data_IF_716585352872
#
_entry.id   IF_716585352872
#
_cell.length_a   1.000
_cell.length_b   1.000
_cell.length_c   1.000
_cell.angle_alpha   90.00
_cell.angle_beta   90.00
_cell.angle_gamma   90.00
#
_symmetry.space_group_name_H-M   'P 1'
#
loop_
_entity.id
_entity.type
_entity.pdbx_description
1 polymer ?
#
# COMPACT_ATOMS: atom_id res chain seq x y z
N UNK A 1 -21.10 -13.74 15.54
CA UNK A 1 -20.50 -14.84 14.83
C UNK A 1 -19.98 -14.52 13.74
N UNK A 2 -19.05 -15.43 12.92
CA UNK A 2 -18.33 -15.22 11.69
C UNK A 2 -18.52 -16.26 10.54
N UNK A 3 -18.89 -16.05 9.45
CA UNK A 3 -19.00 -17.13 8.57
C UNK A 3 -17.89 -16.54 7.40
N UNK A 4 -17.14 -17.73 7.05
CA UNK A 4 -16.24 -17.21 6.34
C UNK A 4 -15.92 -17.92 5.09
N UNK A 5 -15.81 -17.64 3.85
CA UNK A 5 -15.14 -18.17 2.40
C UNK A 5 -14.13 -17.73 2.29
N UNK A 6 -13.27 -19.12 1.79
CA UNK A 6 -11.57 -18.97 1.24
C UNK A 6 -11.69 -20.10 -0.05
N UNK A 7 -11.24 -19.16 -0.99
CA UNK A 7 -10.82 -19.63 -2.38
C UNK A 7 -9.08 -19.04 -2.58
N UNK A 8 -8.41 -20.05 -2.82
CA UNK A 8 -6.72 -19.85 -3.45
C UNK A 8 -6.56 -20.87 -4.33
N UNK A 9 -5.92 -20.15 -5.35
CA UNK A 9 -4.84 -21.24 -6.28
C UNK A 9 -3.70 -21.13 -4.91
N UNK A 10 -2.99 -21.88 -5.50
CA UNK A 10 -2.07 -22.80 -4.60
C UNK A 10 -0.89 -22.93 -6.25
N UNK A 11 -0.81 -21.57 -6.84
CA UNK A 11 0.16 -21.25 -7.94
C UNK A 11 1.12 -20.18 -7.62
N UNK A 12 2.89 -20.74 -7.62
CA UNK A 12 3.62 -19.95 -7.01
C UNK A 12 4.70 -19.92 -8.12
N UNK A 13 5.37 -18.33 -8.21
CA UNK A 13 6.60 -18.19 -8.73
C UNK A 13 7.77 -17.95 -8.74
N UNK A 14 8.85 -18.35 -9.03
CA UNK A 14 10.07 -17.86 -8.65
C UNK A 14 10.49 -16.17 -8.96
N UNK A 15 11.01 -15.52 -8.59
CA UNK A 15 11.14 -14.08 -8.57
C UNK A 15 12.05 -13.58 -7.74
N UNK A 16 13.22 -12.29 -8.23
CA UNK A 16 13.82 -12.04 -7.63
C UNK A 16 13.72 -10.32 -7.57
N UNK A 17 14.50 -9.53 -6.43
CA UNK A 17 14.01 -7.88 -6.08
C UNK A 17 12.86 -7.84 -6.48
N UNK A 18 11.49 -8.47 -6.43
CA UNK A 18 10.25 -7.74 -6.22
C UNK A 18 9.41 -7.31 -4.67
N UNK A 19 9.54 -7.81 -4.04
CA UNK A 19 9.76 -7.17 -2.69
C UNK A 19 10.61 -7.34 -1.66
N UNK A 20 11.85 -8.43 -2.10
CA UNK A 20 12.91 -8.48 -1.17
C UNK A 20 14.07 -7.93 -1.92
N UNK A 21 15.46 -7.54 -1.22
CA UNK A 21 16.50 -7.05 -2.00
C UNK A 21 17.66 -8.50 -2.50
N UNK A 22 17.74 -8.80 -3.15
CA UNK A 22 18.86 -9.94 -4.21
C UNK A 22 18.23 -11.09 -3.03
N UNK A 23 17.00 -11.57 -3.05
CA UNK A 23 16.42 -12.92 -2.70
C UNK A 23 15.49 -13.43 -3.90
N UNK A 24 15.29 -14.82 -3.60
CA UNK A 24 14.28 -15.51 -4.19
C UNK A 24 13.63 -15.42 -3.90
N UNK A 25 12.12 -15.20 -4.05
CA UNK A 25 10.64 -15.45 -3.55
C UNK A 25 9.81 -16.03 -4.00
N UNK A 26 9.19 -16.72 -3.45
CA UNK A 26 8.07 -17.44 -4.25
C UNK A 26 7.13 -16.45 -4.28
N UNK A 27 5.86 -15.81 -5.43
CA UNK A 27 5.38 -15.15 -5.97
C UNK A 27 4.15 -15.65 -6.19
N UNK A 28 2.90 -14.75 -5.75
CA UNK A 28 1.91 -15.95 -5.91
C UNK A 28 1.77 -15.54 -7.39
N UNK A 29 0.73 -16.60 -8.36
CA UNK A 29 0.41 -16.75 -9.59
C UNK A 29 -0.58 -17.31 -9.84
N UNK A 30 -1.56 -16.50 -9.40
CA UNK A 30 -3.00 -16.74 -8.82
C UNK A 30 -3.86 -16.04 -7.98
N UNK A 31 -5.25 -16.60 -8.22
CA UNK A 31 -6.46 -16.55 -8.00
C UNK A 31 -6.81 -16.25 -6.29
N UNK A 32 -6.97 -15.56 -5.39
CA UNK A 32 -7.58 -15.42 -4.06
C UNK A 32 -9.00 -14.61 -3.62
N UNK A 33 -9.24 -15.14 -3.39
CA UNK A 33 -10.55 -14.78 -3.02
C UNK A 33 -11.00 -15.30 -1.25
N UNK A 34 -11.16 -13.74 -0.67
CA UNK A 34 -11.61 -14.45 0.82
C UNK A 34 -13.09 -13.75 0.93
N UNK A 35 -13.94 -13.91 1.49
CA UNK A 35 -15.40 -13.06 1.77
C UNK A 35 -15.72 -13.51 3.55
N UNK A 36 -15.87 -12.38 4.15
CA UNK A 36 -15.99 -12.63 5.76
C UNK A 36 -17.43 -12.34 5.76
N UNK A 37 -18.41 -12.89 6.49
CA UNK A 37 -19.65 -12.15 6.94
C UNK A 37 -19.71 -12.47 8.55
N UNK A 38 -19.88 -11.43 9.27
CA UNK A 38 -20.41 -11.12 10.83
C UNK A 38 -21.54 -10.98 10.97
N UNK A 39 -22.01 -11.41 12.20
CA UNK A 39 -23.22 -10.31 12.79
C UNK A 39 -22.65 -10.42 14.11
N UNK A 40 -22.91 -9.04 14.74
CA UNK A 40 -22.57 -8.92 16.11
C UNK A 40 -24.23 -8.10 16.93
N UNK A 41 -24.84 -9.30 17.96
CA UNK A 41 -26.11 -8.13 17.77
C UNK A 41 -26.35 -7.84 20.04
N UNK A 42 -26.86 -7.46 20.03
CA UNK A 42 -27.20 -6.88 21.53
C UNK A 42 -27.43 -8.46 22.34
N UNK A 43 -28.12 -9.26 21.81
CA UNK A 43 -28.29 -10.53 22.49
C UNK A 43 -26.85 -11.12 22.39
N UNK A 44 -26.26 -10.67 21.92
CA UNK A 44 -24.70 -11.32 22.12
C UNK A 44 -23.62 -10.79 23.25
N UNK A 45 -23.75 -9.70 23.33
CA UNK A 45 -23.33 -9.14 24.45
C UNK A 45 -22.72 -7.73 23.57
N UNK A 46 -23.53 -7.39 22.64
CA UNK A 46 -22.72 -6.45 21.72
C UNK A 46 -23.41 -4.88 22.46
N UNK A 47 -22.90 -3.55 22.06
CA UNK A 47 -24.04 -2.54 22.49
C UNK A 47 -25.05 -2.33 21.23
N UNK A 48 -24.96 -3.14 20.06
CA UNK A 48 -25.54 -2.88 18.94
C UNK A 48 -25.78 -3.69 17.76
N UNK A 49 -26.92 -3.69 17.32
CA UNK A 49 -26.80 -4.91 16.30
C UNK A 49 -26.38 -4.58 15.26
N UNK A 50 -25.43 -5.21 14.76
CA UNK A 50 -24.79 -4.71 13.48
C UNK A 50 -24.21 -6.50 12.29
N UNK A 51 -24.12 -6.18 11.15
CA UNK A 51 -23.57 -6.92 10.17
C UNK A 51 -22.16 -6.21 9.46
N UNK A 52 -21.27 -7.00 9.26
CA UNK A 52 -20.28 -6.69 9.05
C UNK A 52 -19.75 -7.88 7.91
N UNK A 53 -19.46 -6.76 6.86
CA UNK A 53 -18.79 -7.91 5.30
C UNK A 53 -17.78 -7.13 4.76
N UNK A 54 -16.59 -8.26 4.61
CA UNK A 54 -15.28 -8.07 4.21
C UNK A 54 -15.23 -8.57 3.12
N UNK A 55 -14.55 -8.26 2.09
CA UNK A 55 -13.98 -8.71 0.56
C UNK A 55 -12.95 -8.54 0.48
N UNK A 56 -11.75 -9.65 -0.23
CA UNK A 56 -10.55 -9.50 -0.35
C UNK A 56 -10.46 -10.23 -1.93
N UNK A 57 -10.13 -9.73 -2.50
CA UNK A 57 -9.91 -10.63 -4.46
C UNK A 57 -8.22 -9.89 -4.98
N UNK A 58 -7.88 -10.79 -4.89
CA UNK A 58 -6.40 -10.57 -5.90
C UNK A 58 -6.37 -11.41 -6.84
N UNK A 59 -5.55 -11.45 -7.69
CA UNK A 59 -5.06 -12.24 -9.08
C UNK A 59 -3.80 -11.52 -9.61
N UNK A 60 -2.79 -12.23 -10.15
CA UNK A 60 -1.76 -12.30 -10.96
C UNK A 60 -2.57 -11.91 -12.46
N UNK A 61 -2.13 -10.65 -13.17
CA UNK A 61 -2.19 -11.13 -14.41
C UNK A 61 -0.89 -11.64 -15.46
N UNK A 62 0.02 -10.90 -14.76
CA UNK A 62 1.35 -11.30 -15.02
C UNK A 62 2.39 -12.03 -14.27
N UNK A 63 2.47 -13.28 -14.12
CA UNK A 63 3.82 -13.33 -13.66
C UNK A 63 5.02 -14.82 -14.35
N UNK A 64 6.23 -13.86 -14.73
CA UNK A 64 7.62 -14.38 -15.14
C UNK A 64 8.29 -14.15 -14.36
N UNK A 65 9.58 -15.03 -14.78
CA UNK A 65 10.95 -14.43 -14.00
C UNK A 65 11.20 -13.36 -14.03
N UNK A 66 11.30 -12.37 -14.87
CA UNK A 66 11.28 -10.80 -14.91
C UNK A 66 10.53 -10.17 -15.18
N UNK A 67 9.11 -10.21 -14.76
CA UNK A 67 7.94 -9.28 -15.03
C UNK A 67 6.90 -9.98 -14.07
N UNK A 68 6.23 -9.24 -13.18
CA UNK A 68 5.12 -9.33 -12.36
C UNK A 68 4.30 -8.18 -12.56
N UNK A 69 2.86 -8.56 -12.62
CA UNK A 69 1.64 -7.83 -12.79
C UNK A 69 0.50 -8.20 -11.72
N UNK A 70 -0.29 -7.50 -11.64
CA UNK A 70 -1.07 -8.04 -9.98
C UNK A 70 -2.65 -7.00 -10.28
N UNK A 71 -3.45 -7.37 -10.02
CA UNK A 71 -4.69 -6.53 -9.30
C UNK A 71 -5.49 -7.14 -7.48
N UNK A 72 -5.53 -5.92 -6.92
CA UNK A 72 -6.62 -6.48 -6.10
C UNK A 72 -7.44 -5.48 -5.68
N UNK A 73 -8.51 -6.02 -4.91
CA UNK A 73 -9.64 -5.09 -4.77
C UNK A 73 -10.13 -5.90 -3.27
N UNK A 74 -10.27 -4.71 -2.44
CA UNK A 74 -10.00 -5.15 -0.63
C UNK A 74 -11.90 -3.95 -0.99
N UNK A 75 -12.89 -4.45 0.04
CA UNK A 75 -13.83 -3.97 0.60
C UNK A 75 -13.92 -4.65 1.80
N UNK A 76 -14.03 -3.32 2.73
CA UNK A 76 -14.97 -3.72 4.17
C UNK A 76 -15.97 -2.59 4.38
N UNK A 77 -16.93 -2.82 5.86
CA UNK A 77 -17.99 -2.25 5.74
C UNK A 77 -18.83 -2.77 6.97
N UNK A 78 -19.82 -2.11 7.48
CA UNK A 78 -20.46 -2.27 8.40
C UNK A 78 -21.93 -2.31 8.06
N UNK A 79 -22.81 -3.00 8.47
CA UNK A 79 -24.52 -2.43 8.51
C UNK A 79 -25.25 -2.87 9.69
N UNK A 80 -25.62 -1.40 10.04
CA UNK A 80 -26.32 -1.54 11.54
C UNK A 80 -27.70 -1.45 11.20
N UNK A 81 -27.78 -2.08 11.60
CA UNK A 81 -29.50 -3.16 11.79
C UNK A 81 -30.12 -2.29 12.22
N UNK A 82 -29.82 -1.64 13.90
CA UNK A 82 -30.92 -0.34 14.15
C UNK A 82 -31.18 0.64 13.58
N UNK A 83 -30.81 1.23 12.70
CA UNK A 83 -30.48 2.94 11.69
C UNK A 83 -30.95 2.70 10.35
N UNK A 84 -30.92 1.14 9.94
CA UNK A 84 -30.41 0.94 8.46
C UNK A 84 -30.00 1.79 7.95
N UNK A 85 -28.34 1.59 8.24
CA UNK A 85 -27.10 2.59 8.01
C UNK A 85 -26.27 1.53 7.56
N UNK A 86 -25.76 1.75 6.40
CA UNK A 86 -24.34 1.20 6.19
C UNK A 86 -23.05 2.26 6.84
N UNK A 87 -22.08 1.69 7.66
CA UNK A 87 -21.34 2.67 8.08
C UNK A 87 -19.63 2.09 7.27
N UNK A 88 -19.19 2.99 7.57
CA UNK A 88 -17.27 2.43 7.28
C UNK A 88 -17.40 1.44 6.11
N UNK A 89 -17.98 2.06 4.97
CA UNK A 89 -17.85 1.19 3.77
C UNK A 89 -16.70 1.84 3.16
N UNK A 90 -15.77 1.01 2.32
CA UNK A 90 -14.22 1.20 2.18
C UNK A 90 -14.17 0.15 1.27
N UNK A 91 -13.36 0.79 0.08
CA UNK A 91 -13.42 -0.14 -1.42
C UNK A 91 -11.65 0.40 -1.58
N UNK A 92 -11.21 -0.51 -1.84
CA UNK A 92 -9.61 -0.36 -2.13
C UNK A 92 -9.29 -0.80 -3.60
N UNK A 93 -9.01 -0.64 -4.58
CA UNK A 93 -8.51 -1.15 -5.82
C UNK A 93 -6.79 -0.84 -5.98
N UNK A 94 -6.38 -1.88 -6.03
CA UNK A 94 -4.70 -2.03 -6.80
C UNK A 94 -4.52 -2.70 -7.32
N UNK A 95 -3.64 -1.97 -8.59
CA UNK A 95 -2.95 -2.47 -9.36
C UNK A 95 -1.20 -2.13 -8.89
N UNK A 96 -0.30 -3.08 -9.72
CA UNK A 96 1.49 -2.91 -9.46
C UNK A 96 1.64 -3.90 -10.46
N UNK A 97 2.64 -3.53 -10.88
CA UNK A 97 3.43 -3.74 -11.77
C UNK A 97 5.22 -3.60 -11.64
N UNK A 98 5.70 -4.85 -11.99
CA UNK A 98 7.25 -5.20 -11.50
C UNK A 98 7.61 -5.10 -13.04
N UNK A 99 9.13 -4.96 -13.41
CA UNK A 99 9.62 -4.94 -14.59
C UNK A 99 11.15 -5.12 -14.04
N UNK A 100 12.19 -6.61 -14.02
CA UNK A 100 12.92 -6.40 -13.54
C UNK A 100 14.16 -6.02 -15.06
N UNK A 101 13.38 -6.32 -15.92
CA UNK A 101 14.69 -5.94 -17.45
C UNK A 101 15.10 -7.28 -17.28
N UNK A 102 16.57 -7.03 -18.08
CA UNK A 102 17.16 -8.33 -18.35
C UNK A 102 18.85 -7.92 -17.95
N UNK A 103 18.69 -7.41 -16.98
CA UNK A 103 19.94 -7.11 -16.14
C UNK A 103 19.36 -6.80 -14.43
N UNK A 104 19.86 -8.04 -14.13
CA UNK A 104 19.37 -8.33 -12.29
C UNK A 104 19.56 -7.49 -11.61
N UNK A 105 20.33 -6.68 -11.31
CA UNK A 105 20.76 -5.68 -10.37
C UNK A 105 19.94 -4.01 -11.18
N UNK A 106 18.66 -4.15 -11.66
CA UNK A 106 18.17 -3.24 -11.77
C UNK A 106 16.22 -3.11 -11.93
N UNK A 107 15.38 -2.22 -11.71
CA UNK A 107 14.04 -2.87 -11.98
C UNK A 107 13.08 -1.74 -11.75
N UNK A 108 11.93 -1.85 -12.16
CA UNK A 108 11.09 -0.69 -12.07
C UNK A 108 9.73 -1.28 -11.82
N UNK A 109 8.87 -0.57 -10.89
CA UNK A 109 7.96 -0.81 -9.97
C UNK A 109 7.35 0.06 -10.21
N UNK A 110 5.66 0.44 -10.37
CA UNK A 110 4.51 1.15 -10.11
C UNK A 110 3.57 0.25 -9.12
N UNK A 111 3.10 1.31 -8.65
CA UNK A 111 1.49 0.63 -7.90
C UNK A 111 0.68 1.61 -8.50
N UNK A 112 -0.63 1.78 -8.58
CA UNK A 112 -1.42 2.31 -8.56
C UNK A 112 -2.63 1.98 -7.14
N UNK A 113 -2.85 2.62 -6.34
CA UNK A 113 -4.14 2.17 -5.60
C UNK A 113 -5.48 3.85 -5.63
N UNK A 114 -6.29 2.90 -5.90
CA UNK A 114 -8.42 3.96 -5.71
C UNK A 114 -8.67 3.36 -4.54
N UNK A 115 -9.02 4.32 -3.79
CA UNK A 115 -9.68 4.07 -2.16
C UNK A 115 -10.97 5.06 -2.45
N UNK A 116 -12.12 4.14 -2.10
CA UNK A 116 -13.48 5.01 -1.75
C UNK A 116 -14.03 4.52 -0.33
N UNK A 117 -14.58 5.79 0.39
CA UNK A 117 -15.35 5.22 1.54
C UNK A 117 -16.77 6.22 1.19
N UNK A 118 -17.36 5.66 1.89
CA UNK A 118 -18.96 6.23 2.36
C UNK A 118 -19.10 5.97 3.73
N UNK A 119 -19.67 6.72 4.05
CA UNK A 119 -20.22 7.15 5.72
C UNK A 119 -19.55 6.85 6.82
N UNK A 120 -17.85 7.04 6.54
CA UNK A 120 -17.14 7.16 7.31
C UNK A 120 -17.62 7.36 8.80
N UNK A 121 -17.08 6.75 9.97
CA UNK A 121 -17.25 6.64 11.28
C UNK A 121 -16.02 8.29 11.58
N UNK A 122 -16.79 8.77 12.85
CA UNK A 122 -15.04 10.50 13.09
C UNK A 122 -14.19 9.31 13.38
N UNK A 123 -13.98 8.29 13.80
CA UNK A 123 -12.60 7.67 14.07
C UNK A 123 -11.83 6.96 12.47
N UNK A 124 -12.67 7.27 11.55
CA UNK A 124 -12.22 7.02 10.06
C UNK A 124 -12.08 7.65 9.18
N UNK A 125 -10.86 8.24 8.60
CA UNK A 125 -10.52 9.07 7.49
C UNK A 125 -9.32 8.61 6.77
N UNK A 126 -9.94 8.97 5.58
CA UNK A 126 -8.99 8.93 4.27
C UNK A 126 -7.68 9.84 4.28
N UNK A 127 -6.46 9.65 4.97
CA UNK A 127 -5.82 10.65 5.14
C UNK A 127 -4.58 10.24 3.81
N UNK A 128 -3.97 10.90 3.57
CA UNK A 128 -2.69 10.47 2.43
C UNK A 128 -1.42 11.77 2.81
N UNK A 129 -0.59 11.25 2.94
CA UNK A 129 0.99 12.13 3.65
C UNK A 129 1.46 11.08 3.80
N UNK A 130 2.56 11.14 4.26
CA UNK A 130 4.59 10.60 4.53
C UNK A 130 3.72 8.94 5.24
N UNK A 131 3.06 8.79 5.88
CA UNK A 131 2.74 7.64 6.34
C UNK A 131 2.24 6.36 4.86
N UNK A 132 1.15 7.59 4.21
CA UNK A 132 0.23 6.90 4.13
C UNK A 132 0.69 7.04 2.23
N UNK A 133 1.62 7.19 2.11
CA UNK A 133 1.85 6.88 0.41
C UNK A 133 2.91 8.50 -0.53
N UNK A 134 2.53 9.19 0.08
CA UNK A 134 3.41 10.17 0.01
C UNK A 134 4.31 11.18 0.75
N UNK A 135 5.75 10.53 0.32
CA UNK A 135 6.72 9.86 1.57
C UNK A 135 7.46 11.73 1.54
N UNK A 136 6.95 12.79 0.43
CA UNK A 136 7.63 14.07 0.69
C UNK A 136 6.79 14.71 1.54
N UNK A 137 5.63 14.61 1.64
CA UNK A 137 4.43 15.38 2.95
C UNK A 137 4.69 14.89 4.42
N UNK A 138 4.06 15.91 5.28
CA UNK A 138 3.49 15.96 6.58
C UNK A 138 2.92 14.65 6.52
N UNK A 139 2.84 13.66 7.84
CA UNK A 139 1.11 12.75 8.22
C UNK A 139 0.29 14.01 7.71
N UNK A 140 -0.70 13.29 7.10
CA UNK A 140 -2.63 13.24 7.47
C UNK A 140 -2.83 15.57 6.56
N UNK A 141 -1.37 15.38 5.79
CA UNK A 141 -1.69 16.63 4.92
C UNK A 141 -3.40 17.05 4.18
N UNK A 142 -3.77 15.92 3.28
CA UNK A 142 -4.95 15.88 2.74
C UNK A 142 -5.87 15.12 3.66
N UNK A 143 -7.15 15.26 3.64
CA UNK A 143 -8.36 14.07 4.01
C UNK A 143 -9.52 14.51 2.66
N UNK A 144 -10.14 12.92 2.47
CA UNK A 144 -11.40 13.00 1.77
C UNK A 144 -11.60 11.36 2.35
N UNK A 145 -13.20 11.09 1.59
CA UNK A 145 -13.86 10.31 1.25
C UNK A 145 -13.24 9.80 0.05
N UNK A 146 -12.40 9.74 -0.36
CA UNK A 146 -11.67 9.30 -2.45
C UNK A 146 -10.23 9.53 -2.03
N UNK A 147 -9.47 8.39 -2.33
CA UNK A 147 -8.74 9.18 -2.67
C UNK A 147 -7.43 8.03 -3.87
N UNK A 148 -6.47 8.65 -4.20
CA UNK A 148 -5.73 8.03 -5.60
C UNK A 148 -4.27 8.22 -5.37
N UNK A 149 -3.54 6.97 -4.96
CA UNK A 149 -2.52 7.43 -4.93
C UNK A 149 -1.50 6.54 -5.83
N UNK A 150 -0.19 6.95 -7.21
CA UNK A 150 0.28 6.24 -7.49
C UNK A 150 1.54 6.71 -7.03
N UNK A 151 2.20 5.40 -7.27
CA UNK A 151 3.79 5.35 -6.95
C UNK A 151 5.05 4.63 -8.22
N UNK A 152 6.01 5.28 -8.60
CA UNK A 152 7.27 4.65 -9.39
C UNK A 152 8.20 4.91 -8.94
N UNK A 153 9.05 3.46 -9.04
CA UNK A 153 9.89 3.73 -8.38
C UNK A 153 11.09 3.04 -9.52
N UNK A 154 11.87 3.21 -9.56
CA UNK A 154 13.57 3.35 -9.89
C UNK A 154 14.20 2.23 -9.31
N UNK A 155 14.30 1.24 -9.10
CA UNK A 155 15.47 0.24 -8.43
C UNK A 155 17.00 -0.12 -8.59
N UNK A 156 17.59 0.02 -7.72
CA UNK A 156 19.25 -0.44 -8.32
C UNK A 156 19.42 -1.37 -7.26
N UNK A 157 19.77 -2.27 -7.14
CA UNK A 157 20.46 -3.77 -6.49
C UNK A 157 21.67 -3.79 -6.82
N UNK A 158 23.29 -3.13 -6.78
CA UNK A 158 24.66 -3.96 -7.31
C UNK A 158 25.04 -4.71 -5.76
N UNK A 159 25.65 -5.80 -6.50
CA UNK A 159 25.93 -6.90 -5.94
C UNK A 159 27.23 -6.64 -4.92
N UNK A 160 26.63 -5.00 -3.84
CA UNK A 160 27.87 -4.81 -2.70
C UNK A 160 27.42 -4.91 -1.19
N UNK A 161 28.43 -6.18 -0.44
CA UNK A 161 28.30 -6.35 0.40
C UNK A 161 29.29 -6.20 1.36
N UNK A 162 29.03 -5.02 1.88
CA UNK A 162 30.05 -4.63 3.05
C UNK A 162 30.35 -5.46 4.05
N UNK A 163 31.37 -5.83 4.23
CA UNK A 163 31.94 -6.79 5.41
C UNK A 163 31.32 -8.19 5.25
N UNK A 164 30.27 -8.56 3.59
CA UNK A 164 29.36 -9.72 3.77
C UNK A 164 28.31 -9.87 5.02
N UNK A 165 27.97 -8.37 5.54
CA UNK A 165 26.69 -8.69 6.54
C UNK A 165 25.42 -7.80 6.06
N UNK A 166 25.60 -6.80 5.27
CA UNK A 166 24.46 -6.63 4.42
C UNK A 166 24.39 -6.42 3.14
N UNK A 167 23.19 -6.55 2.60
CA UNK A 167 22.96 -5.90 1.08
C UNK A 167 22.49 -4.39 1.25
N UNK A 168 22.83 -3.96 -0.21
CA UNK A 168 22.57 -2.76 -0.08
C UNK A 168 21.79 -2.31 -1.36
N UNK A 169 20.75 -1.92 -1.44
CA UNK A 169 20.01 -1.43 -2.51
C UNK A 169 19.90 0.40 -2.68
N UNK A 170 19.76 0.65 -3.67
CA UNK A 170 19.01 2.30 -4.04
C UNK A 170 17.77 1.98 -4.73
N UNK A 171 17.09 3.22 -4.47
CA UNK A 171 15.81 3.65 -5.30
C UNK A 171 15.44 4.82 -5.55
N UNK A 172 14.86 5.38 -6.68
CA UNK A 172 14.74 6.63 -7.01
C UNK A 172 13.13 6.95 -7.14
N UNK A 173 12.37 7.08 -6.56
CA UNK A 173 10.77 7.45 -6.40
C UNK A 173 9.98 8.34 -7.19
N UNK A 174 9.19 8.71 -7.18
CA UNK A 174 8.24 9.61 -7.63
C UNK A 174 6.72 9.43 -7.17
N UNK A 175 6.21 9.95 -6.26
CA UNK A 175 5.50 9.80 -6.10
C UNK A 175 4.22 10.96 -6.18
N UNK A 176 2.66 10.45 -6.81
CA UNK A 176 1.46 11.64 -6.89
C UNK A 176 -0.03 10.83 -6.21
N UNK A 177 -0.58 11.89 -5.73
CA UNK A 177 -1.13 11.07 -5.37
C UNK A 177 -2.67 12.33 -4.84
N UNK A 178 -3.65 12.17 -3.86
CA UNK A 178 -4.99 13.27 -3.80
C UNK A 178 -5.60 12.58 -2.98
N UNK A 179 -6.22 12.86 -1.97
CA UNK A 179 -7.51 12.77 -1.12
C UNK A 179 -8.16 14.08 -1.29
N UNK A 180 -9.42 13.61 -1.68
CA UNK A 180 -10.71 14.73 -1.71
C UNK A 180 -12.01 14.52 -1.38
N UNK A 181 -13.09 15.12 -1.08
CA UNK A 181 -14.24 14.86 -0.71
C UNK A 181 -15.39 14.91 -1.71
N UNK A 182 -15.80 14.11 -1.67
CA UNK A 182 -17.20 13.91 -3.29
C UNK A 182 -18.24 15.06 -3.34
N UNK A 183 -18.03 15.59 -1.77
CA UNK A 183 -19.23 16.45 -2.03
C UNK A 183 -18.57 18.17 -1.97
N UNK A 184 -17.09 17.97 -2.05
CA UNK A 184 -16.21 19.75 -2.25
C UNK A 184 -16.02 20.39 -0.75
N UNK A 185 -16.14 19.08 -0.06
CA UNK A 185 -15.70 19.39 1.69
C UNK A 185 -13.65 20.45 0.86
N UNK A 186 -13.51 20.90 1.83
CA UNK A 186 -12.04 21.28 1.64
C UNK A 186 -11.33 19.98 2.18
N UNK A 187 -10.50 19.93 1.23
CA UNK A 187 -9.21 18.75 1.65
C UNK A 187 -7.95 18.70 2.20
N UNK A 188 -7.86 19.81 2.76
CA UNK A 188 -6.34 20.18 3.25
C UNK A 188 -6.04 21.37 2.71
N UNK A 189 -4.37 22.06 3.18
CA UNK A 189 -4.28 23.14 2.62
C UNK A 189 -4.15 23.65 0.96
N UNK A 190 -3.65 22.16 0.62
CA UNK A 190 -3.80 22.38 -0.81
C UNK A 190 -4.95 21.36 -1.43
N UNK A 191 -5.74 21.70 -2.36
CA UNK A 191 -6.81 20.98 -2.88
C UNK A 191 -6.30 20.33 -4.04
N UNK A 192 -4.81 20.50 -4.29
CA UNK A 192 -4.29 20.10 -5.95
C UNK A 192 -4.24 18.40 -5.87
N UNK A 193 -3.24 17.70 -7.12
CA UNK A 193 -2.47 16.36 -6.70
C UNK A 193 -1.58 16.91 -6.16
N UNK A 194 -0.90 16.08 -4.79
CA UNK A 194 0.37 16.56 -4.59
C UNK A 194 1.59 15.42 -5.28
N UNK A 195 2.55 15.94 -5.24
CA UNK A 195 3.60 15.04 -5.72
C UNK A 195 4.93 15.05 -5.26
N UNK A 196 5.62 13.90 -4.88
CA UNK A 196 6.72 13.96 -4.51
C UNK A 196 8.13 13.45 -5.10
N UNK A 197 9.42 13.61 -5.05
CA UNK A 197 10.71 12.90 -5.76
C UNK A 197 11.39 12.56 -4.11
N UNK A 198 11.89 11.40 -4.64
CA UNK A 198 13.12 11.03 -3.58
C UNK A 198 14.08 9.77 -4.27
N UNK A 199 14.84 9.74 -2.75
CA UNK A 199 15.90 8.96 -3.14
C UNK A 199 15.88 8.23 -2.00
N UNK A 200 16.15 6.42 -1.78
CA UNK A 200 16.05 5.93 -1.05
C UNK A 200 17.21 5.09 -0.70
N UNK A 201 17.26 4.59 0.38
CA UNK A 201 18.57 3.29 0.59
C UNK A 201 17.60 2.08 1.03
N UNK A 202 17.87 1.47 0.86
CA UNK A 202 17.72 -0.11 1.47
C UNK A 202 18.35 -1.01 1.52
N UNK A 203 18.33 -1.57 3.38
CA UNK A 203 19.36 -3.15 3.61
C UNK A 203 18.80 -3.54 4.21
N UNK A 204 19.29 -5.51 3.92
CA UNK A 204 18.75 -6.07 4.21
C UNK A 204 20.43 -7.19 4.72
N UNK A 205 20.19 -7.81 6.04
CA UNK A 205 20.93 -8.34 6.38
C UNK A 205 21.15 -9.60 5.81
N UNK A 206 22.17 -9.75 5.79
CA UNK A 206 22.71 -11.47 5.17
C UNK A 206 22.69 -12.32 6.20
N UNK A 207 23.20 -12.03 7.00
CA UNK A 207 23.08 -13.31 8.65
C UNK A 207 22.22 -13.55 9.32
N UNK A 208 20.84 -12.40 9.19
CA UNK A 208 19.60 -12.75 10.37
C UNK A 208 18.99 -12.95 9.10
N UNK A 209 18.07 -14.13 9.49
CA UNK A 209 16.68 -14.78 9.04
C UNK A 209 15.20 -13.62 9.26
N UNK A 210 16.05 -12.59 9.65
CA UNK A 210 14.99 -11.96 9.68
C UNK A 210 14.82 -11.12 8.35
N UNK A 211 13.21 -11.83 7.95
CA UNK A 211 12.70 -11.06 6.66
C UNK A 211 12.09 -9.31 6.48
N UNK A 212 13.43 -8.25 6.97
CA UNK A 212 12.94 -7.35 7.46
C UNK A 212 14.01 -6.64 6.50
N UNK A 213 13.59 -5.41 5.74
CA UNK A 213 14.72 -4.38 4.87
C UNK A 213 13.93 -3.42 5.92
N UNK A 214 15.34 -2.69 6.11
CA UNK A 214 15.48 -1.14 6.43
C UNK A 214 15.43 0.02 5.31
N UNK A 215 14.74 0.60 5.30
CA UNK A 215 14.04 1.82 4.01
C UNK A 215 14.63 2.98 5.01
N UNK A 216 15.62 3.68 4.32
CA UNK A 216 16.24 5.39 4.52
C UNK A 216 15.56 6.21 3.18
N UNK A 217 14.47 6.68 3.48
CA UNK A 217 14.32 7.95 2.38
C UNK A 217 14.29 9.00 2.61
N UNK A 218 14.67 9.87 1.68
CA UNK A 218 14.75 11.34 1.36
C UNK A 218 14.08 11.68 0.54
N UNK A 219 12.61 12.07 0.42
CA UNK A 219 11.70 12.52 -0.36
C UNK A 219 11.79 14.04 -0.40
N UNK A 220 11.08 14.64 -1.31
CA UNK A 220 10.69 16.18 -1.53
C UNK A 220 9.52 16.54 -2.12
N UNK A 221 8.66 17.39 -1.18
CA UNK A 221 7.64 17.59 -2.18
C UNK A 221 8.06 18.43 -3.14
N UNK A 222 7.02 18.48 -4.23
CA UNK A 222 7.10 19.39 -5.56
C UNK A 222 5.67 20.50 -5.38
N UNK A 223 4.73 19.83 -4.99
CA UNK A 223 3.76 20.95 -4.98
C UNK A 223 3.09 21.67 -3.48
N UNK A 224 4.39 21.64 -2.36
CA UNK A 224 4.14 22.31 -0.90
C UNK A 224 4.15 23.33 -0.77
N UNK A 225 2.75 24.16 -0.01
CA UNK A 225 2.69 25.39 0.52
C UNK A 225 4.26 25.49 1.42
N UNK A 226 4.24 27.12 1.59
CA UNK A 226 5.23 27.80 2.32
C UNK A 226 5.43 27.04 4.08
N UNK A 227 4.39 26.14 4.39
CA UNK A 227 3.86 25.25 5.61
C UNK A 227 5.28 24.53 5.61
N UNK A 228 5.55 23.38 4.72
CA UNK A 228 6.08 21.81 4.75
C UNK A 228 7.49 22.46 4.24
N UNK A 229 8.35 21.67 5.28
CA UNK A 229 9.98 21.43 4.50
C UNK A 229 10.12 20.76 3.51
N UNK A 230 11.38 21.59 2.60
CA UNK A 230 11.70 21.49 1.65
C UNK A 230 12.47 19.92 1.62
N UNK A 231 12.08 19.13 3.12
CA UNK A 231 12.92 17.55 3.12
C UNK A 231 12.19 16.88 4.28
N UNK A 232 11.87 15.80 3.48
CA UNK A 232 11.41 14.56 4.18
C UNK A 232 12.07 13.53 4.66
N UNK A 233 12.48 12.93 6.13
CA UNK A 233 13.52 12.11 6.14
C UNK A 233 12.90 11.02 6.99
N UNK A 234 12.54 9.49 6.18
CA UNK A 234 12.12 8.56 6.88
C UNK A 234 12.72 7.57 6.78
N UNK A 235 12.87 6.79 8.18
CA UNK A 235 13.54 5.66 8.80
C UNK A 235 12.11 4.80 8.92
N UNK A 236 12.06 3.11 8.11
CA UNK A 236 11.04 2.26 8.36
C UNK A 236 11.73 1.04 8.28
N UNK A 237 11.55 0.23 9.02
CA UNK A 237 11.53 -1.37 8.89
C UNK A 237 10.49 -1.85 8.46
N UNK A 238 10.62 -2.38 7.32
CA UNK A 238 9.71 -3.58 6.28
C UNK A 238 9.95 -4.84 6.04
N UNK A 239 8.77 -5.52 5.95
CA UNK A 239 9.03 -7.26 4.73
C UNK A 239 9.02 -6.99 3.80
N UNK A 240 8.74 -5.84 3.05
CA UNK A 240 8.79 -5.88 1.38
C UNK A 240 8.97 -4.36 1.33
N UNK A 241 9.72 -4.10 0.12
CA UNK A 241 9.96 -2.79 -0.55
C UNK A 241 8.94 -1.67 -0.20
#
# INVERSE_FOLDING_TARGET
PWIGFDYRQNRFREMTNLTRLQRVEDVRDGFVWRTELGYSGTGLGATEDRVVLNMSFQDSLLATETNYASYGLEQSGTYRLDQDRVENLLGTLSLEYFHGGSVRWTGWYTSLAFTAARNLTADQQLLIGGENGLRGYPSEYQQGDRRVLWTLERRYFPDWHPFKLFRMGGVVFVDAGRAWFADGQSNGPDGGVLRDVGVGLRLASSRVEVQRMLHFDLAFPLDGDDSIDALQVLLRGRSRF
#
